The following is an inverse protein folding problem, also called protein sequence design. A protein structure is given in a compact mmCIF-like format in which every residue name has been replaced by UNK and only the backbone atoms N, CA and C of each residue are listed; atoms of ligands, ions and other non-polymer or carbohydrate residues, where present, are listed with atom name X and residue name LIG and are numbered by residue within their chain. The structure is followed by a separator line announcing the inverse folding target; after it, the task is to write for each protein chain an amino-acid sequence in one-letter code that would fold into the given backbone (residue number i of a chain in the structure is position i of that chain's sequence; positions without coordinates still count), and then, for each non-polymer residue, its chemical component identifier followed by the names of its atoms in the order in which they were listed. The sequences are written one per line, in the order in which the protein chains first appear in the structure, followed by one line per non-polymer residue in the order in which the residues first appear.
data_IF_010944996858
#
_entry.id   IF_010944996858
#
_cell.length_a   1.000
_cell.length_b   1.000
_cell.length_c   1.000
_cell.angle_alpha   90.00
_cell.angle_beta   90.00
_cell.angle_gamma   90.00
#
_symmetry.space_group_name_H-M   'P 1'
#
loop_
_entity.id
_entity.type
_entity.pdbx_description
1 polymer ?
#
# COMPACT_ATOMS: atom_id res chain seq x y z
N UNK A 1 12.00 1.83 -21.89
CA UNK A 1 12.09 3.02 -20.56
C UNK A 1 11.50 3.05 -19.05
N UNK A 2 10.36 3.14 -19.21
CA UNK A 2 9.21 2.63 -18.64
C UNK A 2 9.64 1.09 -17.55
N UNK A 3 9.57 1.37 -16.10
CA UNK A 3 10.20 0.20 -16.08
C UNK A 3 8.82 -0.34 -15.34
N UNK A 4 8.73 -1.85 -14.18
CA UNK A 4 7.51 -2.24 -13.32
C UNK A 4 6.39 -2.13 -14.08
N UNK A 5 6.65 -2.48 -15.81
CA UNK A 5 5.34 -2.77 -16.51
C UNK A 5 4.58 -1.43 -17.08
N UNK A 6 4.81 -0.11 -16.68
CA UNK A 6 4.08 1.24 -16.81
C UNK A 6 3.99 0.98 -18.61
N UNK A 7 3.36 1.82 -19.56
CA UNK A 7 3.34 1.75 -20.65
C UNK A 7 3.77 3.50 -20.98
N UNK A 8 4.71 3.51 -22.22
CA UNK A 8 5.86 4.24 -22.72
C UNK A 8 4.63 4.79 -23.77
N UNK A 9 4.52 5.87 -23.50
CA UNK A 9 3.60 7.05 -24.17
C UNK A 9 4.59 7.61 -25.50
N UNK A 10 4.34 7.96 -26.45
CA UNK A 10 6.00 8.67 -27.38
C UNK A 10 5.10 10.46 -27.32
N UNK A 11 5.97 11.24 -27.54
CA UNK A 11 6.19 13.11 -27.41
C UNK A 11 7.05 12.82 -28.63
N UNK A 12 6.94 14.48 -29.06
CA UNK A 12 7.78 14.90 -30.05
C UNK A 12 8.83 15.30 -29.16
N UNK A 13 9.75 14.72 -29.41
CA UNK A 13 11.09 14.59 -28.57
C UNK A 13 11.07 14.29 -27.42
N UNK A 14 10.42 13.58 -26.90
CA UNK A 14 10.78 13.07 -25.75
C UNK A 14 9.69 11.81 -25.16
N UNK A 15 9.94 11.16 -24.26
CA UNK A 15 8.65 10.27 -23.82
C UNK A 15 8.25 10.29 -22.54
N UNK A 16 6.69 9.96 -21.97
CA UNK A 16 6.19 9.72 -20.87
C UNK A 16 5.76 8.50 -20.37
N UNK A 17 6.14 7.92 -19.05
CA UNK A 17 5.29 6.98 -19.01
C UNK A 17 3.94 6.84 -17.84
N UNK A 18 3.09 6.13 -18.54
CA UNK A 18 1.90 6.07 -17.72
C UNK A 18 2.50 4.75 -16.77
N UNK A 19 2.09 4.80 -15.55
CA UNK A 19 2.61 4.13 -14.11
C UNK A 19 1.25 2.97 -14.15
N UNK A 20 1.42 1.66 -13.83
CA UNK A 20 0.15 0.67 -13.17
C UNK A 20 0.42 1.34 -11.99
N UNK A 21 -0.88 1.23 -11.45
CA UNK A 21 -1.46 1.44 -9.67
C UNK A 21 -0.04 0.91 -9.15
N UNK A 22 -0.22 1.64 -7.59
CA UNK A 22 0.97 1.02 -6.94
C UNK A 22 2.37 1.99 -7.57
N UNK A 23 2.87 2.65 -8.70
CA UNK A 23 4.36 2.93 -9.04
C UNK A 23 4.12 4.21 -9.74
N UNK A 24 4.89 5.08 -9.42
CA UNK A 24 5.30 6.59 -9.71
C UNK A 24 6.96 7.05 -9.80
N UNK A 25 7.18 7.97 -10.49
CA UNK A 25 8.50 8.37 -10.80
C UNK A 25 8.31 8.63 -12.15
N UNK A 26 9.55 8.94 -13.03
CA UNK A 26 9.15 9.97 -14.54
C UNK A 26 9.09 8.48 -15.50
N UNK A 27 10.24 6.90 -14.69
CA UNK A 27 9.99 6.19 -15.25
C UNK A 27 9.11 5.04 -14.71
N UNK A 28 8.18 5.10 -13.79
CA UNK A 28 7.36 4.62 -12.82
C UNK A 28 8.58 3.20 -12.04
N UNK A 29 9.38 3.70 -11.63
CA UNK A 29 10.61 2.87 -11.25
C UNK A 29 10.51 3.01 -9.45
N UNK A 30 9.32 4.02 -8.97
CA UNK A 30 9.40 3.93 -7.33
C UNK A 30 8.29 3.22 -6.95
N UNK A 31 7.96 2.71 -5.79
CA UNK A 31 7.12 1.80 -5.92
C UNK A 31 6.57 2.77 -4.91
N UNK A 32 5.29 2.98 -4.39
CA UNK A 32 4.40 3.50 -3.65
C UNK A 32 4.38 2.48 -2.32
N UNK A 33 4.55 3.69 -1.36
CA UNK A 33 4.82 2.85 -0.08
C UNK A 33 3.65 3.05 0.74
N UNK A 34 2.54 2.57 0.98
CA UNK A 34 1.16 2.41 1.00
C UNK A 34 1.10 2.06 2.56
N UNK A 35 2.00 2.38 3.06
CA UNK A 35 2.27 1.97 5.18
C UNK A 35 3.03 3.17 5.47
N UNK A 36 3.49 4.70 4.31
CA UNK A 36 3.48 5.49 4.93
C UNK A 36 2.48 6.41 5.41
N UNK A 37 1.40 6.36 5.52
CA UNK A 37 0.39 6.88 6.14
C UNK A 37 0.03 6.28 7.53
N UNK A 38 0.40 5.35 7.74
CA UNK A 38 0.44 4.32 9.01
C UNK A 38 -0.92 3.73 9.43
N UNK A 39 -1.35 3.32 8.53
CA UNK A 39 -3.10 3.26 8.12
C UNK A 39 -3.23 2.19 9.45
N UNK A 40 -2.58 0.63 9.81
CA UNK A 40 -2.30 -0.15 11.23
C UNK A 40 -2.86 0.83 12.56
N UNK A 41 -3.98 0.97 13.19
CA UNK A 41 -4.10 1.22 14.27
C UNK A 41 -3.75 0.10 15.18
N UNK A 42 -3.90 0.57 16.69
CA UNK A 42 -3.20 -0.18 17.94
C UNK A 42 -1.91 -1.11 17.74
N UNK A 43 -1.05 -0.40 17.05
CA UNK A 43 0.20 -0.89 17.66
C UNK A 43 0.27 -1.88 16.41
N UNK A 44 -0.41 -1.93 15.50
CA UNK A 44 -0.38 -2.93 14.27
C UNK A 44 0.87 -2.80 12.93
N UNK A 45 1.69 -4.11 12.68
CA UNK A 45 2.52 -4.02 11.65
C UNK A 45 1.74 -4.01 10.40
N UNK A 46 2.52 -2.69 9.69
CA UNK A 46 2.29 -2.64 8.47
C UNK A 46 2.87 -3.48 7.37
N UNK A 47 2.50 -4.10 6.43
CA UNK A 47 3.06 -4.88 5.41
C UNK A 47 3.19 -3.55 4.55
N UNK A 48 4.29 -3.90 3.70
CA UNK A 48 3.65 -2.59 2.39
C UNK A 48 3.79 -3.50 1.31
N UNK A 49 2.89 -3.53 -0.01
CA UNK A 49 2.49 -4.07 -1.31
C UNK A 49 2.25 -3.43 -2.05
N UNK A 50 3.01 -3.63 -3.50
CA UNK A 50 2.24 -2.84 -4.56
C UNK A 50 1.14 -3.05 -4.81
N UNK A 51 0.53 -1.93 -4.50
CA UNK A 51 -1.14 -0.96 -4.82
C UNK A 51 -1.80 -1.35 -3.38
N UNK A 52 -1.00 -1.94 -2.29
CA UNK A 52 -1.78 -2.56 -0.94
C UNK A 52 -1.07 -2.84 0.18
N UNK A 53 -1.54 -3.09 0.64
CA UNK A 53 -1.01 -3.19 2.38
C UNK A 53 -1.85 -4.23 3.24
N UNK A 54 -0.90 -4.97 3.80
CA UNK A 54 -1.65 -5.19 5.32
C UNK A 54 -1.55 -5.55 6.42
N UNK A 55 -2.67 -4.94 7.39
CA UNK A 55 -2.22 -5.06 8.51
C UNK A 55 -1.82 -6.33 9.56
N UNK A 56 -1.33 -6.64 10.01
CA UNK A 56 -1.18 -7.22 11.35
C UNK A 56 -1.06 -6.67 12.38
N UNK A 57 -2.42 -7.24 13.56
CA UNK A 57 -2.81 -6.83 14.55
C UNK A 57 -2.29 -7.73 15.74
N UNK A 58 -2.34 -6.51 16.80
CA UNK A 58 -1.55 -7.11 17.72
C UNK A 58 -2.87 -7.70 18.86
N UNK A 59 -2.73 -8.67 19.47
CA UNK A 59 -3.65 -9.68 20.63
C UNK A 59 -4.84 -8.66 20.91
N UNK A 60 -6.14 -8.91 20.28
CA UNK A 60 -7.21 -8.38 20.69
C UNK A 60 -7.93 -7.40 19.97
N UNK A 61 -6.86 -7.40 18.76
CA UNK A 61 -7.74 -6.41 17.71
C UNK A 61 -8.11 -6.93 16.33
N UNK A 62 -8.99 -7.05 15.55
CA UNK A 62 -9.40 -6.93 14.30
C UNK A 62 -9.69 -5.89 13.06
N UNK A 63 -10.15 -6.37 12.45
CA UNK A 63 -10.48 -5.23 10.92
C UNK A 63 -9.08 -5.25 9.77
N UNK A 64 -9.89 -4.66 9.12
CA UNK A 64 -8.52 -4.32 7.69
C UNK A 64 -7.41 -3.35 8.36
N UNK A 65 -7.54 -2.69 9.19
CA UNK A 65 -6.70 -1.26 9.97
C UNK A 65 -6.58 -1.75 11.36
N UNK A 66 -6.64 -2.89 12.26
CA UNK A 66 -6.84 -3.21 13.59
C UNK A 66 -7.81 -2.52 13.99
N UNK A 67 -8.74 -1.67 13.13
CA UNK A 67 -9.06 -0.62 13.87
C UNK A 67 -10.53 -1.37 15.17
N UNK A 68 -10.21 -2.27 15.42
CA UNK A 68 -12.09 -3.06 16.04
C UNK A 68 -11.24 -3.56 17.16
N UNK A 69 -11.68 -3.38 18.82
CA UNK A 69 -11.47 -4.66 19.09
C UNK A 69 -12.00 -5.94 19.66
N UNK A 70 -11.79 -6.72 19.72
CA UNK A 70 -12.27 -8.32 19.75
C UNK A 70 -12.62 -8.11 21.16
N UNK A 71 -14.22 -8.60 21.48
CA UNK A 71 -14.38 -8.95 22.48
C UNK A 71 -13.88 -9.84 23.36
N UNK A 72 -13.56 -9.99 24.55
CA UNK A 72 -13.30 -10.92 25.60
C UNK A 72 -14.53 -12.09 26.11
N UNK A 73 -14.18 -12.99 25.56
CA UNK A 73 -15.28 -14.09 26.17
C UNK A 73 -15.64 -14.16 27.31
N UNK A 74 -15.96 -13.12 27.97
CA UNK A 74 -16.58 -12.99 29.25
C UNK A 74 -17.12 -12.02 29.69
N UNK A 75 -17.93 -11.49 29.17
CA UNK A 75 -19.45 -10.57 29.12
C UNK A 75 -20.41 -12.21 28.96
N UNK A 76 -20.80 -12.63 30.20
CA UNK A 76 -21.66 -13.62 30.67
C UNK A 76 -21.44 -15.23 31.44
#
# INVERSE_FOLDING_TARGET
PCINGGSCVDKVGRFSCECRPGFYGERCEEEVNECESSPCKHEGTCTDFVNSYTCQCQPGYDGINCERNIPECTET
#
